data_IF_089748337073
#
_entry.id   IF_089748337073
#
_cell.length_a   1.000
_cell.length_b   1.000
_cell.length_c   1.000
_cell.angle_alpha   90.00
_cell.angle_beta   90.00
_cell.angle_gamma   90.00
#
_symmetry.space_group_name_H-M   'P 1'
#
loop_
_entity.id
_entity.type
_entity.pdbx_description
1 polymer ?
#
# COMPACT_ATOMS: atom_id res chain seq x y z
N UNK A 1 3.24 -18.33 5.67
CA UNK A 1 2.07 -17.86 6.25
C UNK A 1 0.97 -19.26 6.43
N UNK A 2 0.42 -19.14 7.71
CA UNK A 2 -0.82 -20.49 7.89
C UNK A 2 -1.82 -20.55 7.01
N UNK A 3 -2.03 -21.99 6.83
CA UNK A 3 -2.28 -22.44 5.67
C UNK A 3 -4.08 -21.86 5.73
N UNK A 4 -4.61 -21.76 5.03
CA UNK A 4 -6.12 -20.97 4.66
C UNK A 4 -6.13 -19.27 4.32
N UNK A 5 -5.16 -18.74 4.80
CA UNK A 5 -4.64 -17.60 5.22
C UNK A 5 -5.30 -16.45 3.38
N UNK A 6 -4.59 -17.24 2.53
CA UNK A 6 -4.49 -16.46 1.35
C UNK A 6 -6.02 -16.19 0.81
N UNK A 7 -6.73 -17.15 1.11
CA UNK A 7 -8.47 -17.77 0.59
C UNK A 7 -9.09 -16.48 0.96
N UNK A 8 -8.89 -16.68 2.86
CA UNK A 8 -9.37 -15.33 3.89
C UNK A 8 -9.20 -13.95 3.08
N UNK A 9 -7.89 -13.93 2.46
CA UNK A 9 -7.48 -12.46 2.15
C UNK A 9 -8.16 -11.83 0.91
N UNK A 10 -8.54 -12.55 0.22
CA UNK A 10 -9.50 -12.82 -1.02
C UNK A 10 -10.63 -12.87 -0.95
N UNK A 11 -11.43 -13.52 -0.03
CA UNK A 11 -12.69 -13.11 0.05
C UNK A 11 -12.90 -11.59 0.95
N UNK A 12 -11.32 -11.32 1.86
CA UNK A 12 -11.88 -9.57 2.38
C UNK A 12 -11.56 -8.76 1.01
N UNK A 13 -10.56 -8.76 0.23
CA UNK A 13 -10.84 -7.85 -0.80
C UNK A 13 -11.33 -8.06 -1.54
N UNK A 14 -12.30 -9.00 -2.02
CA UNK A 14 -13.09 -8.58 -2.80
C UNK A 14 -14.48 -8.34 -2.41
N UNK A 15 -14.94 -8.46 -1.50
CA UNK A 15 -15.98 -7.70 -0.69
C UNK A 15 -15.23 -6.30 0.12
N UNK A 16 -14.28 -5.71 0.36
CA UNK A 16 -14.14 -4.86 0.44
C UNK A 16 -14.41 -3.27 -0.66
N UNK A 17 -14.13 -3.75 -2.33
CA UNK A 17 -14.64 -2.81 -3.14
C UNK A 17 -15.75 -2.54 -2.98
N UNK A 18 -16.59 -3.37 -2.55
CA UNK A 18 -18.17 -3.26 -2.55
C UNK A 18 -18.26 -1.70 -1.30
N UNK A 19 -17.34 -2.15 -0.29
CA UNK A 19 -17.41 -1.32 1.05
C UNK A 19 -16.51 0.22 0.16
N UNK A 20 -15.75 0.32 0.12
CA UNK A 20 -15.21 1.79 -0.64
C UNK A 20 -16.31 2.55 -1.13
N UNK A 21 -17.24 1.47 -2.52
CA UNK A 21 -18.40 2.13 -3.21
C UNK A 21 -18.86 2.77 -2.35
N UNK A 22 -19.40 1.87 -1.03
CA UNK A 22 -20.81 2.52 -0.32
C UNK A 22 -20.27 4.05 0.55
N UNK A 23 -18.82 3.91 0.99
CA UNK A 23 -18.49 5.00 1.49
C UNK A 23 -18.13 6.28 0.24
N UNK A 24 -17.57 6.41 -1.07
CA UNK A 24 -17.64 6.97 -2.05
C UNK A 24 -19.34 7.71 -2.08
N UNK A 25 -20.60 6.98 -1.80
CA UNK A 25 -21.56 7.08 -2.09
C UNK A 25 -22.31 8.25 -1.29
N UNK A 26 -21.62 8.08 0.14
CA UNK A 26 -22.10 9.23 1.20
C UNK A 26 -20.97 10.07 1.44
N UNK A 27 -20.32 10.08 0.77
CA UNK A 27 -19.27 11.41 0.64
C UNK A 27 -18.15 11.93 -0.55
N UNK A 28 -18.38 11.36 -1.52
CA UNK A 28 -18.09 11.91 -2.71
C UNK A 28 -18.86 13.22 -3.76
N UNK A 29 -20.20 12.56 -3.08
CA UNK A 29 -21.30 13.83 -4.20
C UNK A 29 -21.78 14.40 -3.37
N UNK A 30 -21.73 14.26 -1.97
CA UNK A 30 -22.22 14.86 -0.81
C UNK A 30 -22.16 16.33 -0.71
N UNK A 31 -22.96 17.28 -0.97
CA UNK A 31 -22.58 18.96 -0.64
C UNK A 31 -21.91 19.40 0.52
N UNK A 32 -22.28 18.80 1.80
CA UNK A 32 -21.56 19.10 3.27
C UNK A 32 -20.41 18.89 2.89
N UNK A 33 -19.49 17.93 1.99
CA UNK A 33 -18.92 17.37 2.45
C UNK A 33 -17.69 17.99 1.69
N UNK A 34 -18.12 18.22 0.22
CA UNK A 34 -17.47 18.93 -0.76
C UNK A 34 -17.40 20.20 -0.42
N UNK A 35 -18.12 20.72 -0.04
CA UNK A 35 -18.22 22.57 0.84
C UNK A 35 -16.79 22.42 1.68
N UNK A 36 -16.62 21.36 2.51
CA UNK A 36 -16.22 21.49 3.83
C UNK A 36 -14.56 21.17 3.44
N UNK A 37 -14.21 20.67 2.07
CA UNK A 37 -13.02 19.95 1.70
C UNK A 37 -12.62 20.78 0.29
N UNK A 38 -13.21 21.16 -0.89
CA UNK A 38 -12.91 21.64 -1.67
C UNK A 38 -12.77 23.32 -1.61
N UNK A 39 -11.04 23.24 -2.23
CA UNK A 39 -10.33 24.70 -2.19
C UNK A 39 -9.95 24.82 -0.91
N UNK A 40 -10.07 24.53 0.63
CA UNK A 40 -9.39 24.21 1.73
C UNK A 40 -8.72 23.60 1.70
N UNK A 41 -7.03 24.11 2.58
CA UNK A 41 -5.73 24.04 2.49
C UNK A 41 -5.24 23.53 1.03
N UNK A 42 -5.43 24.36 0.35
CA UNK A 42 -4.41 24.14 -1.04
C UNK A 42 -3.39 24.50 -0.67
N UNK A 43 -2.57 23.75 -1.40
CA UNK A 43 -0.98 23.72 -1.26
C UNK A 43 -0.74 23.91 -2.69
N UNK A 44 0.57 24.73 -3.27
CA UNK A 44 0.86 24.72 -4.42
C UNK A 44 2.20 23.56 -4.37
N UNK A 45 2.46 23.02 -5.89
CA UNK A 45 3.68 22.33 -5.81
C UNK A 45 5.15 22.81 -5.71
N UNK A 46 5.31 23.91 -5.84
CA UNK A 46 6.10 24.35 -5.50
C UNK A 46 6.36 24.76 -3.80
N UNK A 47 5.30 25.04 -2.90
CA UNK A 47 5.13 25.35 -1.29
C UNK A 47 5.53 23.48 -1.00
N UNK A 48 4.94 22.82 -1.83
CA UNK A 48 4.84 20.59 -1.36
C UNK A 48 6.63 20.74 -1.48
N UNK A 49 6.77 21.04 -2.58
CA UNK A 49 8.83 20.61 -2.59
C UNK A 49 9.20 21.61 -1.66
N UNK A 50 9.37 22.67 -1.24
CA UNK A 50 9.89 23.28 -0.48
C UNK A 50 10.04 23.45 1.71
N UNK A 51 8.67 22.81 1.67
CA UNK A 51 8.17 22.69 2.73
C UNK A 51 8.53 20.84 2.98
N UNK A 52 8.84 20.17 2.11
CA UNK A 52 9.50 18.56 2.31
C UNK A 52 8.41 17.78 2.49
N UNK A 53 6.95 18.06 1.94
CA UNK A 53 6.23 17.23 1.94
C UNK A 53 6.11 15.83 1.44
N UNK A 54 5.53 14.67 1.49
CA UNK A 54 5.42 13.26 1.09
C UNK A 54 4.42 13.06 0.53
N UNK A 55 4.54 12.32 0.11
CA UNK A 55 3.41 11.17 -0.34
C UNK A 55 1.83 11.80 -1.26
N UNK A 56 1.05 11.43 -0.25
CA UNK A 56 -0.62 12.40 -1.02
C UNK A 56 -0.29 13.75 -0.90
N UNK A 57 0.47 14.69 -0.15
CA UNK A 57 0.51 15.98 -0.22
C UNK A 57 1.09 16.77 -1.28
N UNK A 58 2.17 15.75 -1.89
CA UNK A 58 3.11 16.12 -3.08
C UNK A 58 1.40 15.81 -4.68
N UNK A 59 1.60 14.43 -4.48
CA UNK A 59 0.32 13.90 -5.42
C UNK A 59 -0.86 15.17 -5.08
N UNK A 60 -1.58 15.44 -4.00
CA UNK A 60 -2.69 15.95 -4.43
C UNK A 60 -2.28 17.60 -5.13
N UNK A 61 -1.20 18.11 -4.45
CA UNK A 61 -0.55 19.06 -5.56
C UNK A 61 -0.12 19.41 -6.78
N UNK A 62 -0.20 17.81 -7.18
CA UNK A 62 -0.29 17.83 -9.26
C UNK A 62 0.96 16.98 -9.20
N UNK A 63 2.05 17.04 -8.22
CA UNK A 63 3.20 16.16 -7.98
C UNK A 63 3.80 15.14 -9.03
N UNK A 64 4.04 14.17 -9.25
CA UNK A 64 3.85 12.68 -10.04
C UNK A 64 5.01 12.02 -9.51
N UNK A 65 5.06 11.77 -8.16
CA UNK A 65 6.33 11.09 -7.30
C UNK A 65 5.25 10.22 -6.48
N UNK A 66 5.95 8.75 -6.49
CA UNK A 66 6.03 8.12 -6.13
C UNK A 66 7.04 7.24 -5.85
N UNK A 67 7.45 6.50 -4.57
CA UNK A 67 8.59 5.15 -4.31
C UNK A 67 8.61 4.31 -4.91
N UNK A 68 7.34 3.73 -4.96
CA UNK A 68 7.21 2.49 -5.43
C UNK A 68 7.43 2.11 -6.94
N UNK A 69 7.57 3.12 -7.25
CA UNK A 69 7.52 3.34 -9.26
C UNK A 69 8.91 4.23 -9.24
N UNK A 70 9.46 5.27 -8.62
CA UNK A 70 10.34 6.04 -9.36
C UNK A 70 11.78 4.72 -8.55
N UNK A 71 11.68 4.39 -7.55
CA UNK A 71 13.06 4.16 -7.17
C UNK A 71 12.26 2.16 -6.40
N UNK A 72 11.74 1.82 -6.77
CA UNK A 72 10.97 0.51 -6.59
C UNK A 72 11.84 -0.54 -5.40
N UNK A 73 10.81 -1.08 -4.53
CA UNK A 73 11.92 -1.73 -3.73
C UNK A 73 11.06 -3.15 -3.14
N UNK A 74 11.36 -4.56 -3.47
CA UNK A 74 10.95 -5.33 -2.90
C UNK A 74 10.85 -5.72 -4.19
N UNK A 75 9.28 -6.23 -4.57
CA UNK A 75 8.43 -6.77 -5.62
C UNK A 75 7.73 -5.80 -6.21
N UNK A 76 7.82 -4.61 -6.24
CA UNK A 76 6.83 -3.26 -6.66
C UNK A 76 6.84 -3.09 -8.37
N UNK A 77 8.43 -3.93 -8.46
CA UNK A 77 8.18 -3.47 -9.59
C UNK A 77 7.77 -4.79 -10.79
N UNK A 78 7.43 -5.89 -9.89
CA UNK A 78 6.60 -6.90 -10.13
C UNK A 78 4.94 -6.91 -10.35
N UNK A 79 4.67 -5.87 -10.01
CA UNK A 79 2.78 -5.72 -9.83
C UNK A 79 2.57 -4.29 -10.34
N UNK A 80 1.33 -4.49 -11.14
CA UNK A 80 0.82 -3.06 -11.67
C UNK A 80 -0.11 -2.36 -11.14
N UNK A 81 0.19 -1.48 -11.16
CA UNK A 81 -0.44 -0.23 -10.61
C UNK A 81 -0.88 1.44 -10.99
N UNK A 82 -1.89 2.38 -10.92
CA UNK A 82 -1.83 3.47 -11.26
C UNK A 82 -1.63 4.43 -10.06
N UNK A 83 -1.14 5.64 -9.71
CA UNK A 83 -0.89 6.72 -9.08
C UNK A 83 -1.96 7.35 -8.86
N UNK A 84 -2.90 8.01 -8.40
CA UNK A 84 -3.77 8.79 -8.66
C UNK A 84 -2.86 10.27 -8.04
N UNK A 85 -3.11 11.35 -9.14
CA UNK A 85 -2.53 12.72 -9.41
C UNK A 85 -3.94 13.61 -9.49
N UNK A 86 -3.61 14.29 -8.12
CA UNK A 86 -4.57 15.70 -7.73
C UNK A 86 -3.88 17.07 -8.88
N UNK A 87 -5.44 18.06 -8.70
CA UNK A 87 -5.14 19.19 -9.04
C UNK A 87 -5.07 20.27 -9.56
N UNK A 88 -5.96 20.47 -8.08
CA UNK A 88 -5.96 21.39 -7.24
C UNK A 88 -5.24 21.83 -6.18
N UNK A 89 -4.64 20.47 -5.40
CA UNK A 89 -3.55 20.58 -4.14
C UNK A 89 -4.83 20.73 -2.99
N UNK A 90 -6.12 20.79 -2.85
CA UNK A 90 -6.91 20.89 -2.15
C UNK A 90 -6.96 19.85 -0.95
N UNK A 91 -7.67 19.65 0.21
CA UNK A 91 -8.21 18.76 1.03
C UNK A 91 -9.20 17.57 -0.29
N UNK A 92 -10.27 17.84 -0.62
CA UNK A 92 -10.78 16.76 -1.54
C UNK A 92 -10.06 16.50 -2.53
N UNK A 93 -9.20 16.74 -3.27
CA UNK A 93 -8.35 16.41 -3.94
C UNK A 93 -7.66 14.72 -3.39
N UNK A 94 -6.70 15.21 -2.12
CA UNK A 94 -6.10 14.31 -1.44
C UNK A 94 -7.20 13.43 -0.54
N UNK A 95 -8.18 13.25 -1.05
CA UNK A 95 -9.23 12.42 -0.36
C UNK A 95 -9.36 11.42 -1.64
N UNK A 96 -9.63 12.19 -2.57
CA UNK A 96 -10.11 11.43 -4.15
C UNK A 96 -8.69 10.35 -3.84
N UNK A 97 -7.28 10.95 -3.95
CA UNK A 97 -6.32 10.00 -3.67
C UNK A 97 -6.02 8.76 -3.27
N UNK A 98 -6.36 9.39 -1.62
CA UNK A 98 -6.48 8.39 -0.69
C UNK A 98 -7.29 7.28 -1.31
N UNK A 99 -8.69 7.38 -1.76
CA UNK A 99 -9.25 6.41 -2.30
C UNK A 99 -9.15 5.71 -3.17
N UNK A 100 -8.07 6.57 -4.51
CA UNK A 100 -8.57 5.22 -5.55
C UNK A 100 -6.99 4.84 -5.13
N UNK A 101 -6.06 5.41 -4.07
CA UNK A 101 -5.03 4.56 -3.39
C UNK A 101 -5.22 3.39 -2.68
N UNK A 102 -6.54 3.07 -2.17
CA UNK A 102 -7.25 2.02 -1.87
C UNK A 102 -7.39 0.63 -2.56
N UNK A 103 -8.02 1.58 -3.83
CA UNK A 103 -8.51 0.74 -5.20
C UNK A 103 -7.14 0.22 -5.87
N UNK A 104 -6.21 0.63 -5.76
CA UNK A 104 -5.16 0.57 -6.42
C UNK A 104 -4.62 -0.75 -5.31
N UNK A 105 -4.41 -0.62 -4.23
CA UNK A 105 -4.11 -1.31 -3.08
C UNK A 105 -4.36 -2.89 -3.35
N UNK A 106 -5.96 -2.91 -3.38
CA UNK A 106 -6.91 -4.22 -3.70
C UNK A 106 -6.31 -4.96 -4.82
N UNK A 107 -6.02 -3.71 -6.32
CA UNK A 107 -5.28 -4.48 -7.21
C UNK A 107 -3.86 -4.91 -7.35
N UNK A 108 -3.09 -4.41 -6.49
CA UNK A 108 -1.82 -5.09 -5.89
C UNK A 108 -1.77 -6.48 -5.20
N UNK A 109 -2.55 -6.31 -4.02
CA UNK A 109 -3.18 -7.36 -3.70
C UNK A 109 -3.23 -8.31 -4.14
N UNK A 110 -4.64 -8.47 -4.91
CA UNK A 110 -4.91 -9.51 -5.99
C UNK A 110 -3.60 -10.08 -6.59
N UNK A 111 -2.67 -9.21 -7.28
CA UNK A 111 -1.23 -9.52 -7.94
C UNK A 111 -0.67 -10.33 -7.26
N UNK A 112 -0.71 -9.92 -6.08
CA UNK A 112 0.35 -10.81 -4.75
C UNK A 112 -0.23 -12.26 -5.08
N UNK A 113 -1.27 -12.51 -4.42
CA UNK A 113 -2.53 -13.49 -4.50
C UNK A 113 -1.93 -14.37 -5.43
N UNK A 114 -2.01 -13.86 -6.61
CA UNK A 114 -2.45 -14.79 -7.93
C UNK A 114 -0.47 -15.22 -8.35
N UNK A 115 0.59 -14.20 -7.59
CA UNK A 115 1.72 -14.23 -7.82
C UNK A 115 2.91 -15.42 -7.18
N UNK A 116 1.95 -15.67 -5.61
CA UNK A 116 3.02 -15.63 -4.95
C UNK A 116 3.73 -16.96 -5.02
N UNK A 117 4.62 -16.99 -5.21
CA UNK A 117 5.70 -17.78 -5.08
C UNK A 117 5.52 -18.83 -3.89
N UNK A 118 6.66 -20.07 -3.74
CA UNK A 118 6.83 -21.41 -2.87
C UNK A 118 8.34 -20.92 -2.58
N UNK A 119 8.50 -21.03 -1.44
CA UNK A 119 9.64 -21.20 -0.65
C UNK A 119 9.91 -20.25 0.68
N UNK A 120 11.16 -20.45 1.69
CA UNK A 120 11.84 -19.43 2.51
C UNK A 120 11.41 -18.16 2.24
N UNK A 121 10.61 -18.00 3.68
CA UNK A 121 10.70 -16.22 4.01
C UNK A 121 11.47 -15.90 4.97
N UNK A 122 12.64 -16.17 4.75
CA UNK A 122 13.95 -15.84 5.72
C UNK A 122 15.03 -15.99 5.11
N UNK A 123 15.89 -14.86 4.98
CA UNK A 123 17.54 -15.44 4.42
C UNK A 123 17.90 -16.83 5.53
N UNK A 124 19.33 -17.54 4.60
CA UNK A 124 19.31 -18.43 5.01
C UNK A 124 20.74 -18.17 5.85
N UNK A 125 21.06 -17.34 5.83
CA UNK A 125 22.45 -16.58 7.07
C UNK A 125 21.66 -16.74 7.99
N UNK A 126 22.07 -17.80 9.15
CA UNK A 126 21.84 -18.20 10.28
C UNK A 126 22.53 -17.79 11.34
N UNK A 127 23.14 -16.40 11.05
CA UNK A 127 24.03 -15.46 12.24
C UNK A 127 23.55 -14.02 11.83
N UNK A 128 22.01 -13.91 10.71
CA UNK A 128 21.32 -13.15 10.97
C UNK A 128 19.77 -12.95 11.03
N UNK A 129 19.62 -14.72 10.89
CA UNK A 129 18.10 -14.88 10.95
C UNK A 129 18.00 -16.00 11.75
N UNK A 130 17.56 -16.49 13.28
CA UNK A 130 17.42 -17.50 13.66
C UNK A 130 16.59 -18.47 12.93
N UNK A 131 17.87 -19.87 13.27
CA UNK A 131 17.50 -20.92 12.45
C UNK A 131 15.76 -21.63 12.83
N UNK A 132 15.55 -22.40 12.08
CA UNK A 132 13.99 -23.16 12.51
C UNK A 132 14.08 -23.77 13.67
N UNK A 133 13.14 -24.30 14.37
CA UNK A 133 13.21 -25.07 15.52
C UNK A 133 13.59 -26.24 15.55
N UNK A 134 13.12 -26.76 14.30
CA UNK A 134 13.75 -28.31 14.28
C UNK A 134 15.29 -28.25 13.81
N UNK A 135 15.88 -27.34 13.53
CA UNK A 135 17.29 -27.16 12.90
C UNK A 135 18.12 -27.01 14.56
N UNK A 136 17.41 -26.12 15.07
CA UNK A 136 18.18 -25.57 16.57
C UNK A 136 17.95 -26.98 17.76
N UNK A 137 17.46 -27.74 17.89
CA UNK A 137 16.96 -29.12 18.72
C UNK A 137 18.44 -29.79 17.83
N UNK A 138 18.65 -30.04 16.72
CA UNK A 138 19.38 -31.15 16.05
C UNK A 138 21.21 -30.75 15.88
N UNK A 139 21.24 -29.04 15.91
CA UNK A 139 22.49 -28.52 16.02
C UNK A 139 22.89 -28.10 17.21
N UNK A 140 22.57 -27.99 18.85
CA UNK A 140 22.38 -28.04 19.83
C UNK A 140 22.57 -29.74 20.28
N UNK A 141 22.39 -30.80 19.70
CA UNK A 141 23.10 -32.45 20.24
C UNK A 141 24.49 -32.38 19.85
N UNK A 142 24.84 -31.42 18.55
CA UNK A 142 26.58 -31.72 17.64
C UNK A 142 27.29 -30.76 19.01
N UNK A 143 27.11 -30.37 19.77
CA UNK A 143 27.67 -29.42 20.35
C UNK A 143 28.27 -30.12 21.68
N UNK A 144 27.60 -31.03 21.98
CA UNK A 144 27.69 -31.73 23.29
C UNK A 144 28.55 -33.06 23.43
N UNK A 145 29.29 -33.40 22.49
CA UNK A 145 30.13 -34.32 22.04
C UNK A 145 31.51 -34.31 21.50
#
# INVERSE_FOLDING_TARGET
>A
MPLGLMDDIYEFATKFSERLDEVEDVLTTNRIWVQRTKDIGVVTAEDALNYGFSGVMLRGSGIKWDLRKAQPYDAYHLVDFDVPIGTKGDCYDRYLCRVEEMRQSLRIVDQCLNKMPPGEVKTDDAKLTPPSREEMKVIMKFNYF
#
